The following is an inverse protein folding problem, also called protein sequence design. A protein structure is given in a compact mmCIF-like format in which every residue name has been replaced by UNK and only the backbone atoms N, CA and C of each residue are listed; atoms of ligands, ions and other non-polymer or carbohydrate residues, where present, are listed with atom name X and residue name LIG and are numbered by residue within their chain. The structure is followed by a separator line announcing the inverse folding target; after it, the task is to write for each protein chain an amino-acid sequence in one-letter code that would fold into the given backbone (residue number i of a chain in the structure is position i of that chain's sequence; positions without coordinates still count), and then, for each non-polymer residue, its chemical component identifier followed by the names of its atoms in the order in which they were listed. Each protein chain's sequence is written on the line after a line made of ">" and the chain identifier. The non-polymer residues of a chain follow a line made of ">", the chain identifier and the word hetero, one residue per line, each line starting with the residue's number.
data_IF_532948360075
#
_entry.id   IF_532948360075
#
_cell.length_a   1.000
_cell.length_b   1.000
_cell.length_c   1.000
_cell.angle_alpha   90.00
_cell.angle_beta   90.00
_cell.angle_gamma   90.00
#
_symmetry.space_group_name_H-M   'P 1'
#
loop_
_entity.id
_entity.type
_entity.pdbx_description
1 polymer ?
#
# COMPACT_ATOMS: atom_id res chain seq x y z
N UNK A 1 -1.56 9.92 -0.87
CA UNK A 1 -2.13 9.92 0.30
C UNK A 1 -3.06 8.84 0.60
N UNK A 2 -3.03 7.89 1.30
CA UNK A 2 -3.68 7.11 2.10
C UNK A 2 -5.12 7.47 2.52
N UNK A 3 -6.29 7.70 2.43
CA UNK A 3 -7.44 8.54 2.69
C UNK A 3 -8.06 7.34 4.07
N UNK A 4 -8.31 7.84 5.00
CA UNK A 4 -9.06 6.78 5.86
C UNK A 4 -10.32 5.62 4.94
N UNK A 5 -10.71 6.87 4.11
CA UNK A 5 -11.77 6.22 3.00
C UNK A 5 -11.75 4.98 2.16
N UNK A 6 -10.44 5.50 1.70
CA UNK A 6 -9.93 4.06 0.68
C UNK A 6 -9.92 2.82 1.64
N UNK A 7 -8.73 2.96 2.91
CA UNK A 7 -9.37 1.65 3.79
C UNK A 7 -10.72 1.07 4.03
N UNK A 8 -11.41 1.65 4.45
CA UNK A 8 -12.78 1.32 4.56
C UNK A 8 -12.76 0.77 3.08
N UNK A 9 -13.35 1.40 2.19
CA UNK A 9 -13.57 1.08 0.85
C UNK A 9 -12.72 0.14 0.45
N UNK A 10 -11.94 -0.47 0.47
CA UNK A 10 -11.10 -1.45 0.23
C UNK A 10 -11.45 -3.22 1.15
N UNK A 11 -11.89 -2.84 2.20
CA UNK A 11 -12.59 -3.61 3.34
C UNK A 11 -13.65 -3.81 3.31
N UNK A 12 -13.93 -3.30 2.49
CA UNK A 12 -15.91 -3.09 2.21
C UNK A 12 -16.18 -4.11 0.86
N UNK A 13 -15.21 -3.72 0.06
CA UNK A 13 -15.13 -4.46 -1.63
C UNK A 13 -14.63 -5.96 -1.13
N UNK A 14 -13.63 -5.93 -0.42
CA UNK A 14 -13.29 -7.58 -0.27
C UNK A 14 -14.51 -8.11 0.67
N UNK A 15 -15.30 -7.73 1.59
CA UNK A 15 -16.05 -8.63 2.82
C UNK A 15 -17.91 -8.74 1.61
N UNK A 16 -17.90 -7.62 0.83
CA UNK A 16 -18.81 -7.70 -0.26
C UNK A 16 -18.46 -8.69 -1.09
N UNK A 17 -17.66 -8.73 -1.74
CA UNK A 17 -17.46 -10.50 -2.89
C UNK A 17 -17.39 -11.27 -2.43
N UNK A 18 -16.86 -11.50 -1.04
CA UNK A 18 -17.33 -12.52 0.18
C UNK A 18 -18.52 -13.01 0.99
N UNK A 19 -19.49 -12.90 0.89
CA UNK A 19 -20.47 -12.34 1.75
C UNK A 19 -20.76 -13.97 2.99
N UNK A 20 -19.96 -15.16 2.80
CA UNK A 20 -20.38 -16.33 3.11
C UNK A 20 -19.18 -16.43 3.81
N UNK A 21 -18.10 -15.92 3.35
CA UNK A 21 -16.26 -16.11 4.23
C UNK A 21 -16.18 -14.51 5.55
N UNK A 22 -17.02 -14.92 6.12
CA UNK A 22 -16.44 -13.53 7.86
C UNK A 22 -15.38 -13.63 7.98
N UNK A 23 -14.48 -14.60 7.69
CA UNK A 23 -12.51 -14.25 7.99
C UNK A 23 -12.36 -14.09 6.83
N UNK A 24 -12.71 -13.23 5.46
CA UNK A 24 -11.90 -12.85 4.40
C UNK A 24 -10.98 -11.56 5.40
N UNK A 25 -11.11 -10.69 5.99
CA UNK A 25 -10.33 -9.78 6.43
C UNK A 25 -10.53 -10.14 8.63
N UNK A 26 -8.91 -10.94 8.32
CA UNK A 26 -9.08 -10.67 10.10
C UNK A 26 -7.38 -10.43 10.26
N UNK A 27 -7.35 -10.23 11.30
CA UNK A 27 -6.10 -9.14 12.19
C UNK A 27 -5.70 -8.08 11.19
N UNK A 28 -6.50 -7.60 10.62
CA UNK A 28 -6.16 -6.03 9.62
C UNK A 28 -5.82 -6.96 8.71
N UNK A 29 -5.71 -8.08 8.30
CA UNK A 29 -4.99 -8.60 7.04
C UNK A 29 -6.54 -9.24 5.95
N UNK A 30 -6.18 -9.53 5.02
CA UNK A 30 -6.99 -10.06 4.11
C UNK A 30 -6.29 -11.79 4.12
N UNK A 31 -7.59 -12.81 4.93
CA UNK A 31 -7.28 -13.79 5.07
C UNK A 31 -6.32 -14.22 6.23
N UNK A 32 -6.38 -13.06 6.60
CA UNK A 32 -4.89 -13.06 8.18
C UNK A 32 -3.19 -13.12 7.42
N UNK A 33 -3.66 -13.51 6.31
CA UNK A 33 -2.10 -13.40 5.48
C UNK A 33 -1.36 -12.40 5.18
N UNK A 34 -2.59 -11.45 4.53
CA UNK A 34 -1.81 -10.44 4.06
C UNK A 34 -2.08 -8.84 4.24
N UNK A 35 -1.70 -7.78 4.27
CA UNK A 35 -1.60 -6.56 5.26
C UNK A 35 -2.05 -6.00 3.63
N UNK A 36 -1.91 -5.80 2.21
CA UNK A 36 -2.52 -5.04 1.30
C UNK A 36 -3.12 -5.72 0.62
N UNK A 37 -4.37 -4.87 -0.15
CA UNK A 37 -5.70 -5.47 -0.81
C UNK A 37 -5.51 -5.56 -2.08
N UNK A 38 -4.81 -5.22 -2.62
CA UNK A 38 -3.95 -5.12 -3.68
C UNK A 38 -2.80 -5.88 -4.14
N UNK A 39 -2.18 -6.74 -5.07
CA UNK A 39 -1.12 -7.24 -5.46
C UNK A 39 -1.21 -8.10 -6.35
N UNK A 40 0.32 -7.76 -7.25
CA UNK A 40 0.52 -8.27 -8.09
C UNK A 40 1.34 -10.00 -7.21
N UNK A 41 1.17 -11.03 -7.98
CA UNK A 41 2.02 -12.34 -6.85
C UNK A 41 0.47 -12.41 -6.09
N UNK A 42 1.24 -13.35 -5.08
CA UNK A 42 -0.50 -13.51 -4.15
C UNK A 42 -1.29 -14.83 -4.63
N UNK A 43 -0.54 -15.60 -5.62
CA UNK A 43 -1.56 -16.25 -6.18
C UNK A 43 -2.52 -17.16 -4.98
N UNK A 44 -1.91 -17.94 -4.25
CA UNK A 44 -2.82 -18.09 -3.11
C UNK A 44 -4.17 -17.46 -2.80
N UNK A 45 -4.26 -16.44 -2.39
CA UNK A 45 -5.56 -15.44 -2.74
C UNK A 45 -6.25 -15.18 -3.60
N UNK A 46 -5.63 -15.78 -4.72
CA UNK A 46 -6.55 -15.56 -6.03
C UNK A 46 -7.38 -16.76 -6.95
N UNK A 47 -6.89 -17.84 -6.56
CA UNK A 47 -7.45 -19.05 -6.74
C UNK A 47 -7.48 -19.96 -6.03
N UNK A 48 -8.60 -21.35 -5.81
CA UNK A 48 -8.17 -22.27 -5.20
C UNK A 48 -7.12 -23.37 -5.33
N UNK A 49 -6.74 -23.65 -6.71
CA UNK A 49 -5.70 -23.97 -7.56
C UNK A 49 -4.32 -23.70 -6.14
N UNK A 50 -3.90 -22.31 -6.64
CA UNK A 50 -2.96 -21.58 -6.25
C UNK A 50 -2.57 -22.17 -4.77
N UNK A 51 -3.34 -21.74 -4.10
CA UNK A 51 -3.68 -22.13 -2.42
C UNK A 51 -3.27 -23.70 -2.23
N UNK A 52 -4.26 -24.71 -2.99
CA UNK A 52 -3.91 -26.19 -2.93
C UNK A 52 -2.17 -26.32 -3.11
N UNK A 53 -1.57 -25.51 -3.81
CA UNK A 53 -0.17 -26.08 -4.42
C UNK A 53 0.60 -25.30 -3.49
N UNK A 54 0.39 -24.91 -2.50
CA UNK A 54 1.24 -24.71 -1.17
C UNK A 54 1.17 -25.90 -0.21
N UNK A 55 2.51 -25.75 0.72
CA UNK A 55 2.75 -26.66 1.64
C UNK A 55 1.19 -26.18 3.01
N UNK A 56 0.25 -27.27 3.17
CA UNK A 56 -0.37 -27.34 3.89
C UNK A 56 -0.26 -25.71 5.44
N UNK A 57 0.61 -25.81 5.91
CA UNK A 57 0.77 -24.74 6.43
C UNK A 57 0.38 -23.17 6.22
N UNK A 58 1.19 -22.86 4.39
CA UNK A 58 0.80 -21.88 3.81
C UNK A 58 -0.45 -21.75 3.71
N UNK A 59 -1.58 -22.48 3.55
CA UNK A 59 -2.57 -22.47 2.82
C UNK A 59 -3.61 -21.61 3.43
N UNK A 60 -4.46 -20.56 3.05
CA UNK A 60 -5.24 -20.04 3.87
C UNK A 60 -6.84 -21.04 3.49
N UNK A 61 -7.91 -20.51 4.35
CA UNK A 61 -9.27 -21.20 4.20
C UNK A 61 -10.26 -20.61 3.58
N UNK A 62 -9.80 -21.64 2.30
CA UNK A 62 -10.08 -20.89 0.98
C UNK A 62 -11.76 -21.01 1.08
N UNK A 63 -12.69 -20.04 0.33
CA UNK A 63 -13.83 -19.78 0.40
C UNK A 63 -14.50 -20.11 -0.67
N UNK A 64 -15.26 -20.70 -1.72
CA UNK A 64 -15.58 -20.76 -2.74
C UNK A 64 -14.34 -20.25 -4.12
N UNK A 65 -14.55 -19.43 -4.83
CA UNK A 65 -13.41 -19.35 -6.32
C UNK A 65 -13.47 -17.74 -6.20
N UNK A 66 -14.02 -16.90 -5.92
CA UNK A 66 -13.85 -15.48 -5.97
C UNK A 66 -12.41 -15.25 -5.27
N UNK A 67 -11.78 -14.18 -5.91
CA UNK A 67 -10.59 -13.70 -5.56
C UNK A 67 -10.56 -13.04 -4.17
N UNK A 68 -9.40 -13.09 -3.12
CA UNK A 68 -9.50 -11.71 -2.25
C UNK A 68 -8.59 -10.58 -2.35
N UNK A 69 -7.66 -10.88 -3.31
CA UNK A 69 -6.66 -10.01 -3.55
C UNK A 69 -7.20 -9.68 -4.88
N UNK A 70 -6.88 -8.27 -5.74
CA UNK A 70 -6.82 -8.21 -7.20
C UNK A 70 -5.22 -7.71 -7.41
N UNK A 71 -5.31 -7.72 -8.54
CA UNK A 71 -4.08 -6.64 -9.51
C UNK A 71 -4.07 -5.22 -9.57
N UNK A 72 -5.59 -5.13 -9.95
CA UNK A 72 -6.17 -4.44 -10.94
C UNK A 72 -5.87 -2.52 -9.89
N UNK A 73 -5.57 -2.11 -10.39
CA UNK A 73 -4.84 -0.81 -9.80
C UNK A 73 -5.84 0.39 -9.58
N UNK A 74 -6.01 1.27 -8.97
CA UNK A 74 -6.76 2.58 -8.86
C UNK A 74 -6.42 3.57 -9.55
N UNK A 75 -6.82 4.24 -10.50
CA UNK A 75 -6.82 4.98 -11.17
C UNK A 75 -6.55 6.71 -10.59
N UNK A 76 -6.04 7.53 -10.50
CA UNK A 76 -5.92 9.08 -10.23
C UNK A 76 -5.43 10.20 -11.11
N UNK A 77 -5.94 11.42 -11.61
CA UNK A 77 -5.61 11.97 -12.47
C UNK A 77 -5.68 13.44 -11.81
N UNK A 78 -4.10 13.92 -12.03
CA UNK A 78 -4.17 15.36 -11.49
C UNK A 78 -3.68 16.55 -12.67
N UNK A 79 -4.29 17.69 -12.74
CA UNK A 79 -3.53 18.37 -13.69
C UNK A 79 -2.93 19.53 -12.07
N UNK A 80 -1.32 19.41 -13.31
CA UNK A 80 -0.73 19.94 -12.43
C UNK A 80 -0.59 21.46 -12.87
N UNK A 81 -0.54 22.18 -11.40
CA UNK A 81 -0.97 24.01 -11.73
C UNK A 81 0.54 24.38 -11.68
N UNK A 82 1.28 25.26 -12.29
CA UNK A 82 2.87 26.03 -12.52
C UNK A 82 2.33 27.39 -11.74
N UNK A 83 3.05 27.90 -10.73
CA UNK A 83 4.61 27.34 -10.59
C UNK A 83 3.93 26.54 -9.24
N UNK A 84 3.15 26.50 -8.40
CA UNK A 84 2.63 25.77 -7.22
C UNK A 84 2.85 24.42 -7.00
N UNK A 85 2.67 23.51 -8.07
CA UNK A 85 3.10 22.06 -7.92
C UNK A 85 4.65 21.91 -8.73
N UNK A 86 5.58 21.53 -7.42
CA UNK A 86 6.92 21.84 -7.61
C UNK A 86 7.58 20.34 -7.48
N UNK A 87 7.27 19.38 -7.52
CA UNK A 87 7.76 17.93 -7.20
C UNK A 87 6.28 17.12 -6.81
N UNK A 88 6.97 15.23 -6.96
CA UNK A 88 6.25 14.44 -6.07
C UNK A 88 6.93 13.65 -5.98
N UNK A 89 6.77 13.23 -4.40
CA UNK A 89 7.24 12.13 -3.83
C UNK A 89 6.21 10.88 -4.08
N UNK A 90 6.99 9.70 -4.73
CA UNK A 90 6.39 8.68 -5.05
C UNK A 90 7.68 7.05 -4.02
N UNK A 91 6.68 6.79 -2.98
CA UNK A 91 7.56 5.81 -1.72
C UNK A 91 6.86 4.81 -1.86
N UNK A 92 7.36 3.57 -1.30
CA UNK A 92 7.43 2.18 -0.12
C UNK A 92 6.47 3.07 1.18
N UNK A 93 5.53 2.22 1.88
CA UNK A 93 5.38 2.67 3.29
C UNK A 93 6.56 2.34 4.20
N UNK A 94 7.68 2.13 3.74
CA UNK A 94 8.61 2.33 4.30
C UNK A 94 9.19 3.17 4.99
N UNK A 95 8.99 4.50 4.40
CA UNK A 95 9.61 5.88 4.16
C UNK A 95 8.18 5.95 5.60
N UNK A 96 6.93 6.55 5.58
CA UNK A 96 5.76 6.34 6.04
C UNK A 96 5.61 5.81 7.19
N UNK A 97 6.55 4.86 7.80
CA UNK A 97 7.31 4.40 9.20
C UNK A 97 7.60 5.49 10.09
N UNK A 98 8.87 6.44 9.63
CA UNK A 98 8.90 6.77 10.00
C UNK A 98 8.59 8.75 9.81
N UNK A 99 7.79 8.68 8.67
CA UNK A 99 7.61 10.02 8.39
C UNK A 99 5.79 10.16 8.48
N UNK A 100 5.16 11.57 8.51
CA UNK A 100 3.88 11.80 8.41
C UNK A 100 4.30 12.32 6.92
N UNK A 101 3.23 12.48 5.97
CA UNK A 101 3.33 12.90 4.55
C UNK A 101 3.52 14.25 4.75
N UNK A 102 3.40 15.28 5.42
CA UNK A 102 3.51 16.53 5.83
C UNK A 102 5.24 16.89 6.05
N UNK A 103 5.53 16.12 6.94
CA UNK A 103 6.93 15.80 6.94
C UNK A 103 8.00 15.73 6.01
N UNK A 104 7.77 14.51 5.50
CA UNK A 104 8.17 14.31 3.67
C UNK A 104 8.20 15.52 2.98
N UNK A 105 7.76 15.70 3.03
CA UNK A 105 7.39 17.14 1.82
C UNK A 105 7.91 18.70 2.20
N UNK A 106 8.05 18.72 3.56
CA UNK A 106 8.94 19.84 4.33
C UNK A 106 10.16 19.40 4.91
N UNK A 107 10.52 18.21 4.67
CA UNK A 107 12.21 17.86 4.64
C UNK A 107 12.38 18.38 2.71
N UNK A 108 11.88 17.73 2.22
CA UNK A 108 11.91 18.05 0.71
C UNK A 108 12.13 19.39 -0.14
N UNK A 109 11.11 20.18 0.57
CA UNK A 109 10.87 21.86 0.45
C UNK A 109 12.47 22.36 1.24
N UNK A 110 12.75 22.26 2.52
CA UNK A 110 13.48 22.68 3.52
C UNK A 110 14.85 22.11 2.94
N UNK A 111 15.26 21.01 1.95
CA UNK A 111 17.03 20.60 1.43
C UNK A 111 16.67 21.52 0.37
N UNK A 112 15.72 20.92 -0.70
CA UNK A 112 15.94 21.71 -2.01
C UNK A 112 16.05 23.33 -1.73
N UNK A 113 15.66 24.05 -0.76
CA UNK A 113 15.96 25.52 -0.71
C UNK A 113 17.11 25.94 -0.21
N UNK A 114 17.65 24.72 0.38
CA UNK A 114 19.16 25.45 1.05
C UNK A 114 20.46 24.44 0.23
N UNK A 115 20.07 23.51 -0.32
CA UNK A 115 21.24 22.94 -0.79
C UNK A 115 20.46 22.71 -2.13
N UNK A 116 20.25 23.53 -3.44
CA UNK A 116 19.70 23.80 -4.63
C UNK A 116 20.69 22.57 -5.86
N UNK A 117 22.09 21.88 -5.39
CA UNK A 117 22.65 20.92 -6.02
C UNK A 117 22.86 20.11 -5.66
N UNK A 118 21.82 19.70 -4.39
CA UNK A 118 22.18 18.58 -3.41
C UNK A 118 21.16 17.05 -4.06
N UNK A 119 21.24 16.21 -3.55
CA UNK A 119 20.03 14.78 -3.77
C UNK A 119 19.26 15.32 -2.63
N UNK A 120 17.65 15.30 -2.84
CA UNK A 120 16.59 15.40 -1.83
C UNK A 120 16.04 13.66 -1.62
N UNK A 121 16.52 12.73 -2.43
CA UNK A 121 16.39 11.49 -2.32
C UNK A 121 16.88 11.43 -1.24
N UNK A 122 18.26 11.19 -1.50
CA UNK A 122 19.54 10.50 -0.40
C UNK A 122 19.41 11.72 0.72
N UNK A 123 18.93 12.29 1.52
CA UNK A 123 18.93 13.46 2.07
C UNK A 123 17.57 12.28 2.93
N UNK A 124 16.37 12.25 2.41
CA UNK A 124 15.26 11.46 2.86
C UNK A 124 15.61 10.28 3.25
N UNK A 125 16.45 9.22 2.59
CA UNK A 125 16.91 8.45 3.01
C UNK A 125 17.91 8.42 4.32
N UNK A 126 18.89 9.54 4.48
CA UNK A 126 19.48 9.37 5.56
C UNK A 126 19.25 9.74 6.50
N UNK A 127 17.30 10.57 6.77
CA UNK A 127 17.15 10.99 7.69
C UNK A 127 15.84 9.72 8.11
N UNK A 128 15.83 9.03 7.13
CA UNK A 128 15.26 7.66 7.56
C UNK A 128 16.06 7.02 8.36
N UNK A 129 16.85 6.46 8.59
CA UNK A 129 18.83 5.95 8.72
C UNK A 129 18.49 6.43 10.20
N UNK A 130 18.50 7.47 10.29
CA UNK A 130 18.54 8.38 11.37
C UNK A 130 17.76 8.30 12.50
N UNK A 131 16.51 8.28 12.13
CA UNK A 131 14.99 7.76 12.87
C UNK A 131 14.79 6.25 13.20
N UNK A 132 15.15 5.46 12.59
CA UNK A 132 15.27 4.09 12.54
C UNK A 132 15.81 3.30 14.14
#
# INVERSE_FOLDING_TARGET
>A
MRTLQSVFQEVRRIRNAHPDDPSAITNHRVKGSLKVTRAFGAGFLKHPKWNDALLETFRVDYVGNSRYVTCSPSMFHNRLVIPDDKFLILSSDGLYQYFTNQEAVSEVETFMSTFPEGDPVQHLVEEVLFRA
#
